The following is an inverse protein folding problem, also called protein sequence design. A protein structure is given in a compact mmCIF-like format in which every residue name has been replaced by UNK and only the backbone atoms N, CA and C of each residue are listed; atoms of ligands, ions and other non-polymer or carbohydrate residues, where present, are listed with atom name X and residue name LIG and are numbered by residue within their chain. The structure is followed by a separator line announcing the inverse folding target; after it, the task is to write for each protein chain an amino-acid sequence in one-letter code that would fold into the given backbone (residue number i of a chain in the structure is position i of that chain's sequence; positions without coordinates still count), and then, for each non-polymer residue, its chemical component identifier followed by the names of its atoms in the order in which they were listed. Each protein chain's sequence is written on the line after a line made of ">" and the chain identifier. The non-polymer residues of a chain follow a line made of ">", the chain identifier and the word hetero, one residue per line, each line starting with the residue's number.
data_IF_444118145264
#
_entry.id   IF_444118145264
#
_cell.length_a   1.000
_cell.length_b   1.000
_cell.length_c   1.000
_cell.angle_alpha   90.00
_cell.angle_beta   90.00
_cell.angle_gamma   90.00
#
_symmetry.space_group_name_H-M   'P 1'
#
loop_
_entity.id
_entity.type
_entity.pdbx_description
1 polymer ?
#
# COMPACT_ATOMS: atom_id res chain seq x y z
N UNK A 1 -19.68 3.12 -14.26
CA UNK A 1 -17.65 2.94 -14.98
C UNK A 1 -17.82 2.82 -13.38
N UNK A 2 -16.71 1.97 -13.20
CA UNK A 2 -16.75 1.03 -12.08
C UNK A 2 -15.06 1.11 -11.57
N UNK A 3 -14.67 1.67 -10.75
CA UNK A 3 -13.60 2.01 -10.29
C UNK A 3 -12.86 1.34 -8.69
N UNK A 4 -11.43 1.28 -8.42
CA UNK A 4 -10.99 1.08 -7.38
C UNK A 4 -10.12 1.43 -6.78
N UNK A 5 -10.96 2.27 -5.26
CA UNK A 5 -9.57 2.40 -4.91
C UNK A 5 -9.11 1.88 -3.53
N UNK A 6 -7.85 1.91 -3.30
CA UNK A 6 -6.55 1.16 -2.46
C UNK A 6 -6.44 2.08 -1.54
N UNK A 7 -6.57 2.46 -0.03
CA UNK A 7 -6.00 3.11 0.74
C UNK A 7 -5.10 2.68 1.45
N UNK A 8 -4.28 3.58 1.99
CA UNK A 8 -2.80 2.87 2.29
C UNK A 8 -1.95 3.59 3.19
N UNK A 9 -0.70 3.65 3.61
CA UNK A 9 0.23 3.76 4.20
C UNK A 9 1.47 3.47 3.39
N UNK A 10 2.50 4.60 3.25
CA UNK A 10 3.83 4.00 3.81
C UNK A 10 4.19 3.32 4.23
N UNK A 11 4.79 1.92 3.60
CA UNK A 11 5.55 1.09 4.75
C UNK A 11 6.65 1.53 5.78
N UNK A 12 6.97 2.17 6.59
CA UNK A 12 7.70 2.81 6.99
C UNK A 12 7.49 2.15 8.48
N UNK A 13 8.89 1.95 8.81
CA UNK A 13 9.20 0.90 10.11
C UNK A 13 8.36 2.29 11.76
N UNK A 14 8.14 1.34 12.53
CA UNK A 14 7.33 2.11 13.43
C UNK A 14 6.08 3.24 13.52
N UNK A 15 6.31 2.89 11.79
CA UNK A 15 4.57 3.87 11.78
C UNK A 15 3.28 2.83 11.10
N UNK A 16 3.95 1.78 10.21
CA UNK A 16 2.90 0.74 9.40
C UNK A 16 2.76 -0.73 10.24
N UNK A 17 1.84 -0.74 10.47
CA UNK A 17 1.26 -2.28 11.02
C UNK A 17 2.42 -2.40 12.35
N UNK A 18 2.30 -1.28 13.39
CA UNK A 18 3.03 -1.36 14.74
C UNK A 18 2.25 -2.47 15.47
N UNK A 19 1.01 -2.92 15.45
CA UNK A 19 0.59 -3.77 16.47
C UNK A 19 1.15 -5.21 15.81
N UNK A 20 2.02 -5.78 15.08
CA UNK A 20 2.69 -6.46 14.79
C UNK A 20 4.29 -6.35 15.81
N UNK A 21 4.52 -5.63 16.45
CA UNK A 21 5.38 -5.12 17.28
C UNK A 21 5.60 -5.29 18.75
N UNK A 22 5.58 -6.20 19.60
CA UNK A 22 5.72 -7.41 19.03
C UNK A 22 4.93 -8.57 18.21
N UNK A 23 5.49 -9.37 18.18
CA UNK A 23 6.56 -10.20 18.29
C UNK A 23 7.55 -9.48 16.98
N UNK A 24 7.11 -9.01 15.79
CA UNK A 24 8.06 -8.50 14.61
C UNK A 24 8.80 -7.25 15.23
N UNK A 25 10.17 -6.94 14.55
CA UNK A 25 10.49 -5.82 14.49
C UNK A 25 9.89 -4.66 13.71
N UNK A 26 10.09 -3.29 13.97
CA UNK A 26 9.51 -2.01 13.36
C UNK A 26 9.72 -2.53 12.03
N UNK A 27 10.94 -2.96 11.91
CA UNK A 27 11.56 -2.54 10.39
C UNK A 27 10.57 -4.35 9.36
N UNK A 28 10.74 -5.51 10.21
CA UNK A 28 9.59 -6.65 10.01
C UNK A 28 8.26 -6.41 9.43
N UNK A 29 7.67 -5.46 10.13
CA UNK A 29 6.67 -4.83 10.36
C UNK A 29 5.98 -3.95 9.23
N UNK A 30 7.29 -3.15 8.89
CA UNK A 30 7.50 -2.52 7.62
C UNK A 30 7.22 -3.39 6.49
N UNK A 31 7.92 -3.97 6.50
CA UNK A 31 8.63 -5.29 5.15
C UNK A 31 6.78 -6.19 4.95
N UNK A 32 6.59 -6.51 5.99
CA UNK A 32 4.77 -6.81 5.96
C UNK A 32 4.15 -5.89 5.22
N UNK A 33 3.92 -5.10 5.86
CA UNK A 33 3.19 -4.09 5.02
C UNK A 33 3.55 -3.61 3.53
N UNK A 34 4.62 -3.51 3.30
CA UNK A 34 5.33 -3.32 2.13
C UNK A 34 4.90 -4.94 0.85
N UNK A 35 4.83 -5.98 1.33
CA UNK A 35 4.86 -7.03 0.98
C UNK A 35 3.04 -7.12 0.45
N UNK A 36 2.38 -6.89 1.44
CA UNK A 36 1.00 -6.59 1.60
C UNK A 36 0.43 -5.47 0.79
N UNK A 37 0.74 -4.55 0.68
CA UNK A 37 0.72 -3.47 -0.51
C UNK A 37 0.79 -4.11 -1.67
N UNK A 38 2.05 -4.50 -2.18
CA UNK A 38 2.47 -5.26 -3.44
C UNK A 38 1.08 -6.10 -3.74
N UNK A 39 1.33 -7.60 -3.01
CA UNK A 39 0.57 -7.75 -2.98
C UNK A 39 -0.95 -7.50 -4.00
N UNK A 40 -1.68 -6.31 -2.81
CA UNK A 40 -2.80 -5.86 -3.57
C UNK A 40 -2.91 -5.09 -4.34
N UNK A 41 -2.02 -4.61 -4.83
CA UNK A 41 -1.68 -3.67 -5.91
C UNK A 41 -1.87 -4.73 -7.52
N UNK A 42 -0.35 -5.73 -7.37
CA UNK A 42 -0.81 -6.54 -8.32
C UNK A 42 -2.27 -7.22 -8.35
N UNK A 43 -3.17 -7.62 -7.87
CA UNK A 43 -4.65 -8.05 -7.75
C UNK A 43 -5.28 -6.77 -8.67
N UNK A 44 -4.94 -5.81 -7.83
CA UNK A 44 -6.06 -4.59 -8.68
C UNK A 44 -5.48 -4.17 -10.07
N UNK A 45 -4.12 -4.39 -10.43
CA UNK A 45 -3.69 -4.14 -12.09
C UNK A 45 -4.51 -5.40 -12.98
N UNK A 46 -4.67 -6.54 -11.88
CA UNK A 46 -5.23 -7.53 -13.00
C UNK A 46 -6.52 -7.55 -12.86
N UNK A 47 -7.38 -6.40 -11.77
CA UNK A 47 -9.04 -6.41 -11.78
C UNK A 47 -9.24 -5.86 -13.33
N UNK A 48 -10.65 -5.71 -14.01
CA UNK A 48 -11.00 -5.71 -15.05
C UNK A 48 -11.89 -4.15 -14.61
N UNK A 49 -11.57 -3.09 -14.28
CA UNK A 49 -11.81 -2.07 -14.18
C UNK A 49 -11.07 -0.64 -14.66
N UNK A 50 -11.77 0.24 -14.72
CA UNK A 50 -11.71 1.32 -15.65
C UNK A 50 -10.82 2.23 -15.28
N UNK A 51 -10.84 2.18 -13.70
CA UNK A 51 -9.58 3.01 -13.20
C UNK A 51 -9.31 2.44 -11.84
N UNK A 52 -8.36 2.46 -11.70
CA UNK A 52 -7.65 2.33 -10.19
C UNK A 52 -7.09 3.46 -9.68
N UNK A 53 -6.89 3.67 -8.40
CA UNK A 53 -6.71 4.83 -7.40
C UNK A 53 -5.87 4.29 -6.18
N UNK A 54 -4.79 4.64 -6.05
CA UNK A 54 -4.21 4.65 -4.62
C UNK A 54 -4.26 6.00 -4.29
N UNK A 55 -4.54 6.33 -2.61
CA UNK A 55 -4.70 7.00 -1.54
C UNK A 55 -3.50 6.90 -0.69
N UNK A 56 -2.71 7.25 -0.79
CA UNK A 56 -1.37 6.91 -0.15
C UNK A 56 -0.83 7.85 0.95
N UNK A 57 -0.82 7.61 2.52
CA UNK A 57 -0.71 8.63 3.56
C UNK A 57 1.14 8.46 3.46
N UNK A 58 1.93 9.47 3.20
CA UNK A 58 2.99 9.41 2.78
C UNK A 58 4.02 9.33 1.96
N UNK A 59 5.59 8.82 1.80
CA UNK A 59 6.23 9.01 0.30
C UNK A 59 5.94 7.44 0.26
N UNK A 60 5.78 6.40 -1.39
CA UNK A 60 5.66 5.37 -2.19
C UNK A 60 6.77 4.48 -1.21
N UNK A 61 8.46 5.02 -1.28
CA UNK A 61 9.30 4.34 -0.58
C UNK A 61 9.50 3.04 -2.11
N UNK A 62 9.75 1.91 -2.06
CA UNK A 62 9.74 1.39 -3.14
C UNK A 62 8.08 0.50 -3.70
N UNK A 63 7.53 0.49 -3.35
CA UNK A 63 5.87 0.27 -4.07
C UNK A 63 6.18 0.67 -5.40
N UNK A 64 5.40 -0.33 -5.93
CA UNK A 64 5.75 -0.30 -7.87
C UNK A 64 3.62 0.01 -7.89
N UNK A 65 3.70 1.49 -7.92
CA UNK A 65 2.57 2.26 -8.06
C UNK A 65 1.93 2.12 -9.72
N UNK A 66 2.70 1.94 -10.62
CA UNK A 66 2.58 1.67 -11.92
C UNK A 66 0.91 1.21 -12.25
N UNK A 67 0.31 1.58 -13.81
CA UNK A 67 -1.09 1.60 -13.80
C UNK A 67 -2.07 2.02 -13.02
N UNK A 68 -1.74 3.05 -11.47
CA UNK A 68 -2.43 3.30 -10.60
C UNK A 68 -2.12 5.22 -10.75
N UNK A 69 -3.74 5.86 -10.05
CA UNK A 69 -3.58 7.25 -9.89
C UNK A 69 -3.55 6.99 -8.81
N UNK A 70 -2.38 7.79 -8.27
CA UNK A 70 -1.82 8.25 -7.00
C UNK A 70 -2.48 9.57 -6.21
N UNK A 71 -2.92 9.56 -5.14
CA UNK A 71 -3.39 10.72 -5.06
C UNK A 71 -2.83 10.54 -3.45
N UNK A 72 -2.93 12.02 -2.38
CA UNK A 72 -2.42 11.80 -0.69
C UNK A 72 -3.73 11.29 -0.25
N UNK A 73 -3.44 10.68 0.98
CA UNK A 73 -3.91 10.75 1.75
C UNK A 73 -3.82 11.10 3.17
N UNK A 74 -4.95 12.30 3.46
CA UNK A 74 -4.95 12.96 4.65
C UNK A 74 -5.40 12.40 6.12
#
# INVERSE_FOLDING_TARGET
>A
MTQLLVITKAPVPGRSKTRLTPPCTPEQAAAIASAAVGDTLDVVRAAPVQRRVVALDGAPGGLDLSGCVVVPQA
#
